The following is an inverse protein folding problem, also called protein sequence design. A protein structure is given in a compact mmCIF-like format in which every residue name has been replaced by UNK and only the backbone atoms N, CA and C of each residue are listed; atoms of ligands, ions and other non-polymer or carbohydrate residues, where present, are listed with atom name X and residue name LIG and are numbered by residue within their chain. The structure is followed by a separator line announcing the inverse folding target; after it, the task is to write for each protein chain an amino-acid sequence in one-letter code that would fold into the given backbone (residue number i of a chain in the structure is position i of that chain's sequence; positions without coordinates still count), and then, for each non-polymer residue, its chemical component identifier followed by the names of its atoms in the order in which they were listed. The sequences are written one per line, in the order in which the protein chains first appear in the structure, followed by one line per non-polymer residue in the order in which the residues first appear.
data_IF_522164573563
#
_entry.id   IF_522164573563
#
_cell.length_a   1.000
_cell.length_b   1.000
_cell.length_c   1.000
_cell.angle_alpha   90.00
_cell.angle_beta   90.00
_cell.angle_gamma   90.00
#
_symmetry.space_group_name_H-M   'P 1'
#
loop_
_entity.id
_entity.type
_entity.pdbx_description
1 polymer ?
#
# COMPACT_ATOMS: atom_id res chain seq x y z
N UNK A 1 13.59 -38.47 -30.38
CA UNK A 1 13.59 -37.62 -29.03
C UNK A 1 13.77 -38.59 -28.20
N UNK A 2 14.50 -38.81 -27.01
CA UNK A 2 14.11 -39.57 -26.10
C UNK A 2 13.88 -38.58 -24.90
N UNK A 3 12.83 -39.55 -24.05
CA UNK A 3 12.38 -38.40 -22.89
C UNK A 3 13.39 -38.31 -22.17
N UNK A 4 13.27 -37.09 -21.26
CA UNK A 4 13.91 -36.60 -20.84
C UNK A 4 13.40 -37.55 -19.17
N UNK A 5 13.91 -37.76 -18.42
CA UNK A 5 13.70 -38.00 -17.04
C UNK A 5 13.99 -36.99 -16.39
N UNK A 6 13.32 -35.97 -15.38
CA UNK A 6 13.77 -35.09 -14.31
C UNK A 6 13.07 -34.99 -13.05
N UNK A 7 14.09 -34.54 -11.72
CA UNK A 7 13.35 -34.26 -10.76
C UNK A 7 13.27 -32.78 -10.81
N UNK A 8 11.84 -33.09 -9.74
CA UNK A 8 11.34 -31.48 -9.28
C UNK A 8 11.46 -31.93 -8.35
N UNK A 9 12.71 -30.59 -7.11
CA UNK A 9 12.96 -30.48 -5.65
C UNK A 9 12.30 -28.91 -5.44
N UNK A 10 11.84 -28.68 -4.12
CA UNK A 10 11.42 -27.78 -3.46
C UNK A 10 12.38 -27.60 -2.52
N UNK A 11 13.19 -26.36 -2.35
CA UNK A 11 14.16 -26.01 -1.24
C UNK A 11 12.59 -25.21 -0.40
N UNK A 12 12.84 -25.92 0.79
CA UNK A 12 12.02 -25.55 2.12
C UNK A 12 12.48 -24.55 2.49
N UNK A 13 13.50 -23.93 2.64
CA UNK A 13 14.35 -22.58 3.64
C UNK A 13 14.37 -21.15 2.19
N UNK A 14 14.71 -21.61 0.76
CA UNK A 14 14.42 -20.25 0.11
C UNK A 14 13.04 -20.12 -0.56
N UNK A 15 12.24 -21.54 -0.89
CA UNK A 15 10.75 -21.34 -1.41
C UNK A 15 11.00 -21.88 -3.12
N UNK A 16 12.07 -22.04 -3.27
CA UNK A 16 12.48 -21.79 -4.79
C UNK A 16 12.80 -23.46 -5.26
N UNK A 17 11.80 -23.61 -6.45
CA UNK A 17 11.60 -25.14 -7.22
C UNK A 17 12.80 -25.31 -9.04
N UNK A 18 13.25 -26.06 -8.71
CA UNK A 18 14.31 -26.69 -9.27
C UNK A 18 13.69 -27.55 -10.08
N UNK A 19 13.83 -27.80 -11.36
CA UNK A 19 13.65 -29.04 -12.39
C UNK A 19 14.85 -29.64 -12.83
N UNK A 20 15.60 -30.41 -12.46
CA UNK A 20 16.73 -31.43 -12.46
C UNK A 20 16.66 -31.85 -13.60
N UNK A 21 17.60 -32.38 -14.28
CA UNK A 21 17.79 -33.38 -15.23
C UNK A 21 18.58 -34.48 -14.72
N UNK A 22 17.83 -35.59 -14.83
CA UNK A 22 17.79 -36.59 -14.05
C UNK A 22 18.65 -38.04 -14.55
N UNK A 23 19.55 -37.38 -15.27
CA UNK A 23 20.78 -37.90 -15.83
C UNK A 23 22.06 -37.25 -16.14
N UNK A 24 21.97 -35.98 -16.39
CA UNK A 24 23.33 -35.16 -15.76
C UNK A 24 23.16 -34.43 -14.48
N UNK A 25 22.54 -34.47 -13.82
CA UNK A 25 22.01 -33.74 -12.56
C UNK A 25 22.48 -32.35 -12.53
N UNK A 26 22.13 -31.76 -13.80
CA UNK A 26 22.60 -30.17 -14.16
C UNK A 26 20.96 -29.40 -13.50
N UNK A 27 20.93 -28.43 -13.33
CA UNK A 27 19.44 -27.49 -12.92
C UNK A 27 19.31 -27.30 -14.68
N UNK A 28 18.14 -27.67 -14.94
CA UNK A 28 17.36 -27.07 -16.46
C UNK A 28 16.55 -25.97 -16.53
N UNK A 29 15.91 -25.73 -15.26
CA UNK A 29 15.01 -24.87 -15.03
C UNK A 29 14.97 -24.64 -13.50
N UNK A 30 14.01 -23.79 -13.20
CA UNK A 30 13.55 -22.89 -12.06
C UNK A 30 12.16 -23.17 -12.02
N UNK A 31 11.32 -23.77 -11.38
CA UNK A 31 10.03 -23.66 -11.25
C UNK A 31 9.27 -22.40 -11.07
N UNK A 32 8.46 -22.01 -11.66
CA UNK A 32 7.99 -21.06 -11.62
C UNK A 32 7.63 -20.96 -9.93
N UNK A 33 7.97 -19.76 -8.96
CA UNK A 33 7.62 -19.44 -7.61
C UNK A 33 6.12 -19.40 -7.16
N UNK A 34 5.69 -20.12 -6.51
CA UNK A 34 4.11 -20.02 -6.49
C UNK A 34 3.91 -18.68 -6.22
N UNK A 35 2.52 -17.84 -6.25
CA UNK A 35 2.10 -16.61 -6.62
C UNK A 35 2.52 -16.27 -5.18
N UNK A 36 3.12 -14.96 -4.52
CA UNK A 36 2.93 -14.42 -3.09
C UNK A 36 1.00 -14.13 -2.75
N UNK A 37 1.25 -14.83 -1.69
CA UNK A 37 -0.15 -14.97 -0.75
C UNK A 37 -0.48 -13.69 -0.13
N UNK A 38 -1.75 -12.41 -0.79
CA UNK A 38 -2.18 -11.65 0.75
C UNK A 38 -2.95 -12.20 1.41
N UNK A 39 -2.97 -11.86 3.05
CA UNK A 39 -4.01 -12.77 3.70
C UNK A 39 -4.49 -11.35 4.54
N UNK A 40 -5.87 -11.35 4.46
CA UNK A 40 -6.45 -9.94 5.22
C UNK A 40 -7.59 -10.97 6.18
N UNK A 41 -7.70 -10.72 7.75
CA UNK A 41 -8.42 -11.09 8.49
C UNK A 41 -9.54 -9.96 8.90
N UNK A 42 -10.39 -10.40 9.85
CA UNK A 42 -11.32 -9.41 10.65
C UNK A 42 -11.15 -10.13 11.85
N UNK A 43 -11.00 -10.02 13.15
CA UNK A 43 -11.31 -10.63 14.23
C UNK A 43 -12.53 -10.10 15.11
N UNK A 44 -12.55 -11.09 16.55
CA UNK A 44 -14.16 -10.94 16.88
C UNK A 44 -14.19 -9.38 17.22
N UNK A 45 -15.88 -8.95 17.24
CA UNK A 45 -15.97 -7.53 18.10
C UNK A 45 -16.67 -8.16 19.33
N UNK A 46 -18.39 -8.79 18.81
CA UNK A 46 -19.01 -9.14 20.28
C UNK A 46 -19.95 -10.10 19.49
N UNK A 47 -20.68 -10.88 20.44
CA UNK A 47 -21.84 -11.32 20.04
C UNK A 47 -23.19 -10.99 19.40
N UNK A 48 -23.70 -11.12 17.88
CA UNK A 48 -24.56 -10.64 17.74
C UNK A 48 -23.95 -9.46 16.99
N UNK A 49 -22.83 -9.56 16.50
CA UNK A 49 -22.44 -8.10 15.32
C UNK A 49 -21.89 -9.06 14.10
N UNK A 50 -22.38 -8.63 13.13
CA UNK A 50 -21.57 -9.24 11.92
C UNK A 50 -20.42 -8.39 11.43
N UNK A 51 -19.19 -8.78 11.12
CA UNK A 51 -17.93 -8.61 11.02
C UNK A 51 -18.07 -7.09 10.71
N UNK A 52 -17.99 -6.07 11.89
CA UNK A 52 -18.06 -4.64 11.50
C UNK A 52 -16.65 -4.58 10.97
N UNK A 53 -15.54 -5.20 10.97
CA UNK A 53 -14.21 -4.26 10.42
C UNK A 53 -14.21 -5.27 8.71
N UNK A 54 -15.79 -5.57 8.25
CA UNK A 54 -15.53 -6.28 6.99
C UNK A 54 -14.79 -5.19 5.86
N UNK A 55 -15.34 -3.88 6.01
CA UNK A 55 -14.97 -2.74 4.92
C UNK A 55 -13.54 -2.76 5.05
N UNK A 56 -12.61 -2.89 6.40
CA UNK A 56 -11.37 -2.71 6.41
C UNK A 56 -10.83 -3.85 5.62
N UNK A 57 -11.09 -5.11 6.19
CA UNK A 57 -10.47 -6.24 5.48
C UNK A 57 -10.52 -6.42 4.27
N UNK A 58 -11.68 -5.94 3.42
CA UNK A 58 -11.74 -5.92 2.32
C UNK A 58 -11.26 -4.68 1.51
N UNK A 59 -11.03 -3.51 1.82
CA UNK A 59 -10.02 -2.77 1.24
C UNK A 59 -8.54 -3.27 1.20
N UNK A 60 -7.81 -4.32 2.44
CA UNK A 60 -7.03 -4.50 2.53
C UNK A 60 -6.75 -5.87 1.28
N UNK A 61 -7.60 -6.50 1.02
CA UNK A 61 -7.90 -7.90 0.57
C UNK A 61 -7.60 -7.19 -0.99
N UNK A 62 -8.46 -5.88 -1.42
CA UNK A 62 -8.67 -5.22 -2.79
C UNK A 62 -6.76 -5.06 -3.24
N UNK A 63 -6.59 -4.24 -1.86
CA UNK A 63 -5.21 -3.83 -2.47
C UNK A 63 -3.90 -4.72 -2.07
N UNK A 64 -3.94 -5.63 -2.01
CA UNK A 64 -3.59 -6.73 -1.80
C UNK A 64 -3.40 -7.24 -3.48
N UNK A 65 -4.59 -7.86 -3.81
CA UNK A 65 -4.79 -7.58 -5.33
C UNK A 65 -4.05 -7.35 -6.15
N UNK A 66 -3.81 -5.63 -6.17
CA UNK A 66 -3.72 -4.68 -7.09
C UNK A 66 -1.82 -4.46 -6.27
N UNK A 67 -1.18 -5.20 -5.63
CA UNK A 67 -0.17 -5.92 -5.52
C UNK A 67 0.11 -6.60 -6.36
N UNK A 68 -0.08 -7.88 -7.17
CA UNK A 68 -0.33 -9.03 -8.35
C UNK A 68 -0.31 -10.05 -6.90
N UNK A 69 -0.77 -9.73 -6.09
CA UNK A 69 -0.78 -10.96 -4.62
C UNK A 69 -2.12 -11.96 -5.36
N UNK A 70 -2.10 -12.81 -4.92
CA UNK A 70 -3.20 -14.00 -4.36
C UNK A 70 -3.45 -14.16 -3.28
N UNK A 71 -4.99 -13.85 -3.47
CA UNK A 71 -5.49 -13.58 -1.60
C UNK A 71 -6.41 -14.42 -1.18
N UNK A 72 -6.38 -13.84 0.31
CA UNK A 72 -7.14 -14.49 0.97
C UNK A 72 -8.17 -13.79 1.87
N UNK A 73 -8.99 -13.87 1.95
CA UNK A 73 -9.93 -12.66 3.06
C UNK A 73 -11.11 -13.26 3.79
N UNK A 74 -10.24 -13.46 4.96
CA UNK A 74 -11.11 -14.15 6.48
C UNK A 74 -11.91 -13.39 7.68
N UNK A 75 -12.92 -13.37 7.55
CA UNK A 75 -14.01 -13.45 8.41
C UNK A 75 -13.80 -14.33 9.57
N UNK A 76 -13.49 -14.05 10.96
CA UNK A 76 -13.36 -14.64 12.39
C UNK A 76 -13.01 -16.22 11.87
N UNK A 77 -11.98 -16.23 11.32
CA UNK A 77 -11.31 -17.29 10.93
C UNK A 77 -10.99 -17.68 12.32
N UNK A 78 -10.84 -19.91 12.19
CA UNK A 78 -10.70 -20.28 13.51
C UNK A 78 -9.14 -20.36 13.51
N UNK A 79 -8.71 -20.29 14.83
CA UNK A 79 -7.36 -19.98 15.09
C UNK A 79 -6.24 -21.21 14.25
N UNK A 80 -6.75 -22.27 14.10
CA UNK A 80 -5.80 -23.61 13.23
C UNK A 80 -5.97 -23.12 11.88
N UNK A 81 -6.43 -22.50 11.44
CA UNK A 81 -6.88 -21.98 10.01
C UNK A 81 -5.60 -21.14 9.69
N UNK A 82 -5.95 -19.64 10.93
CA UNK A 82 -4.84 -18.85 10.58
C UNK A 82 -3.69 -19.21 11.22
N UNK A 83 -3.41 -19.98 12.10
CA UNK A 83 -1.93 -20.98 12.09
C UNK A 83 -1.31 -21.49 11.05
N UNK A 84 -1.92 -22.12 10.25
CA UNK A 84 -2.08 -23.53 8.88
C UNK A 84 -1.19 -22.11 8.21
N UNK A 85 -1.68 -21.14 7.78
CA UNK A 85 -1.50 -19.95 6.96
C UNK A 85 -0.56 -19.07 7.28
N UNK A 86 -0.71 -18.98 8.48
CA UNK A 86 0.83 -17.58 8.87
C UNK A 86 2.16 -18.42 8.91
N UNK A 87 1.82 -20.04 9.45
CA UNK A 87 3.13 -21.07 9.00
C UNK A 87 3.88 -21.09 7.77
N UNK A 88 2.79 -21.31 6.84
CA UNK A 88 3.16 -20.88 5.67
C UNK A 88 3.97 -20.07 5.19
N UNK A 89 5.53 -20.26 3.92
CA UNK A 89 6.18 -19.16 3.83
C UNK A 89 5.41 -18.40 2.67
N UNK A 90 4.06 -18.97 2.23
CA UNK A 90 2.98 -18.01 0.97
C UNK A 90 2.30 -16.64 1.62
N UNK A 91 2.83 -16.31 2.84
CA UNK A 91 1.94 -15.38 3.22
C UNK A 91 2.78 -14.16 3.49
N UNK A 92 3.55 -13.77 2.63
CA UNK A 92 4.13 -11.95 3.21
C UNK A 92 3.80 -10.94 3.51
N UNK A 93 2.30 -10.94 3.25
CA UNK A 93 1.65 -10.18 3.42
C UNK A 93 0.32 -10.18 4.74
N UNK A 94 0.65 -9.77 5.33
CA UNK A 94 -0.73 -10.22 6.57
C UNK A 94 -1.50 -8.55 6.88
N UNK A 95 -2.31 -8.80 7.29
CA UNK A 95 -3.28 -7.94 7.57
C UNK A 95 -4.24 -8.19 8.89
N UNK A 96 -4.31 -7.70 9.77
CA UNK A 96 -5.93 -7.99 10.77
C UNK A 96 -6.00 -6.88 11.72
N UNK A 97 -7.53 -7.02 11.33
CA UNK A 97 -8.35 -5.83 12.20
C UNK A 97 -9.31 -6.28 13.38
N UNK A 98 -8.87 -6.55 14.24
CA UNK A 98 -9.66 -7.18 15.93
C UNK A 98 -9.64 -6.06 16.88
N UNK A 99 -10.15 -6.66 17.97
CA UNK A 99 -10.15 -6.66 18.91
C UNK A 99 -8.94 -7.16 19.65
N UNK A 100 -8.07 -5.94 20.69
CA UNK A 100 -7.14 -6.94 21.14
C UNK A 100 -6.47 -5.82 22.80
N UNK A 101 -5.35 -6.00 22.95
CA UNK A 101 -4.32 -5.73 23.53
C UNK A 101 -3.20 -5.74 22.79
N UNK A 102 -2.04 -5.02 23.47
CA UNK A 102 -0.62 -5.32 22.92
C UNK A 102 -0.08 -6.21 23.27
N UNK A 103 -0.47 -7.24 24.01
CA UNK A 103 -0.19 -8.88 23.91
C UNK A 103 -0.72 -9.87 23.34
N UNK A 104 -2.38 -9.42 22.75
CA UNK A 104 -3.31 -10.43 22.04
C UNK A 104 -3.94 -9.64 21.49
N UNK A 105 -4.69 -10.59 19.92
CA UNK A 105 -5.95 -10.15 19.43
C UNK A 105 -6.91 -11.32 19.52
N UNK A 106 -8.13 -11.00 19.08
CA UNK A 106 -9.62 -11.98 19.31
C UNK A 106 -10.13 -12.35 17.96
N UNK A 107 -9.98 -13.54 17.66
CA UNK A 107 -10.76 -14.26 16.56
C UNK A 107 -12.04 -14.52 16.85
N UNK A 108 -12.48 -15.07 15.82
CA UNK A 108 -14.04 -15.82 16.28
C UNK A 108 -14.08 -16.74 17.59
N UNK A 109 -15.25 -16.26 18.16
CA UNK A 109 -15.60 -17.55 18.99
C UNK A 109 -15.24 -16.65 20.82
N UNK A 110 -14.17 -15.45 20.76
CA UNK A 110 -13.20 -14.98 21.60
C UNK A 110 -12.11 -15.67 21.87
N UNK A 111 -11.86 -16.56 20.76
CA UNK A 111 -10.54 -17.08 20.57
C UNK A 111 -9.24 -16.59 20.75
N UNK A 112 -8.20 -16.13 21.78
CA UNK A 112 -6.95 -15.26 21.51
C UNK A 112 -6.23 -15.41 20.85
N UNK A 113 -5.46 -14.86 19.70
CA UNK A 113 -4.02 -14.98 19.50
C UNK A 113 -2.87 -14.47 20.53
N UNK A 114 -2.36 -15.07 21.11
CA UNK A 114 -1.26 -14.00 21.65
C UNK A 114 -0.09 -13.78 20.51
N UNK A 115 0.36 -12.84 20.97
CA UNK A 115 2.61 -13.33 20.79
C UNK A 115 2.99 -14.23 20.21
N UNK A 116 2.61 -14.55 21.63
CA UNK A 116 3.61 -16.30 21.55
C UNK A 116 3.25 -17.54 20.70
N UNK A 117 1.67 -17.26 20.18
CA UNK A 117 1.54 -18.04 18.99
C UNK A 117 2.20 -17.40 18.00
N UNK A 118 2.10 -16.08 17.27
CA UNK A 118 2.91 -15.81 16.08
C UNK A 118 4.22 -16.25 16.35
N UNK A 119 4.85 -15.57 17.40
CA UNK A 119 6.43 -16.11 17.34
C UNK A 119 6.22 -17.76 17.11
N UNK A 120 5.85 -18.65 17.65
CA UNK A 120 5.79 -19.89 17.36
C UNK A 120 5.65 -20.26 15.66
N UNK A 121 4.50 -19.78 15.40
CA UNK A 121 3.92 -19.93 13.67
C UNK A 121 5.04 -18.98 12.72
N UNK A 122 5.68 -18.27 13.47
CA UNK A 122 6.51 -17.44 12.42
C UNK A 122 8.20 -17.89 12.85
N UNK A 123 8.20 -19.44 13.39
CA UNK A 123 9.65 -20.23 13.78
C UNK A 123 10.22 -20.72 12.71
N UNK A 124 9.82 -21.39 11.43
CA UNK A 124 10.12 -21.95 10.84
C UNK A 124 9.83 -21.31 9.34
N UNK A 125 9.23 -19.81 9.04
CA UNK A 125 9.20 -19.06 7.59
C UNK A 125 10.12 -17.94 8.27
N UNK A 126 10.30 -17.58 6.76
CA UNK A 126 11.02 -15.55 6.63
C UNK A 126 9.88 -15.01 7.45
N UNK A 127 10.23 -13.32 7.80
CA UNK A 127 9.29 -12.58 8.27
C UNK A 127 8.60 -11.99 6.62
N UNK A 128 7.76 -11.55 7.27
CA UNK A 128 6.54 -10.59 6.48
C UNK A 128 7.07 -9.88 5.58
N UNK A 129 6.82 -9.46 4.52
CA UNK A 129 7.16 -8.37 3.84
C UNK A 129 6.27 -6.77 4.45
N UNK A 130 5.48 -7.45 4.47
CA UNK A 130 4.18 -6.79 5.40
C UNK A 130 3.51 -7.15 6.55
N UNK A 131 3.58 -6.63 7.38
CA UNK A 131 2.58 -6.97 8.41
C UNK A 131 1.34 -5.90 9.08
N UNK A 132 0.17 -5.68 8.61
CA UNK A 132 -0.62 -4.63 9.37
C UNK A 132 -1.20 -5.01 10.77
N UNK A 133 -1.06 -4.46 11.84
CA UNK A 133 -1.12 -4.80 13.28
C UNK A 133 -2.45 -3.69 13.31
N UNK A 134 -3.50 -4.09 13.27
CA UNK A 134 -4.93 -3.37 13.81
C UNK A 134 -5.64 -4.05 14.71
N UNK A 135 -5.12 -4.06 15.58
CA UNK A 135 -5.86 -4.50 17.17
C UNK A 135 -5.53 -3.05 18.24
N UNK A 136 -5.88 -3.16 19.11
CA UNK A 136 -6.03 -2.01 20.51
C UNK A 136 -4.01 -2.05 21.02
N UNK A 137 -3.68 -1.32 20.94
CA UNK A 137 -2.12 -1.77 21.13
C UNK A 137 -1.37 -2.51 21.01
N UNK A 138 -1.87 -3.17 19.64
CA UNK A 138 -1.12 -3.89 19.12
C UNK A 138 0.22 -3.43 18.45
N UNK A 139 0.69 -2.22 17.98
CA UNK A 139 1.69 -1.62 17.58
C UNK A 139 2.68 -0.80 18.92
N UNK A 140 1.78 -0.73 20.15
CA UNK A 140 2.17 0.01 21.28
C UNK A 140 4.00 -0.82 21.88
N UNK A 141 4.20 -1.30 21.93
CA UNK A 141 5.44 -2.32 21.80
C UNK A 141 5.90 -2.91 20.19
N UNK A 142 6.99 -2.91 20.32
CA UNK A 142 7.68 -2.96 18.44
C UNK A 142 9.14 -3.99 18.50
N UNK A 143 8.90 -4.68 19.85
CA UNK A 143 10.58 -5.25 20.05
C UNK A 143 10.19 -6.43 19.85
N UNK A 144 11.39 -7.27 20.18
CA UNK A 144 11.26 -9.18 20.05
C UNK A 144 9.86 -9.38 20.33
N UNK A 145 9.07 -9.46 21.82
CA UNK A 145 8.16 -10.01 22.52
C UNK A 145 6.85 -8.97 21.85
N UNK A 146 6.64 -8.70 20.69
CA UNK A 146 5.39 -7.73 20.28
C UNK A 146 4.80 -8.90 19.05
N UNK A 147 3.98 -8.13 18.75
CA UNK A 147 3.30 -8.37 16.85
C UNK A 147 4.24 -7.99 16.10
N UNK A 148 4.78 -6.75 16.23
CA UNK A 148 5.41 -6.36 14.90
C UNK A 148 6.68 -6.85 15.23
N UNK A 149 7.08 -7.37 16.34
CA UNK A 149 8.76 -8.34 16.43
C UNK A 149 8.61 -9.55 15.77
N UNK A 150 7.51 -9.88 16.39
CA UNK A 150 7.64 -11.41 15.67
C UNK A 150 6.96 -11.94 14.06
N UNK A 151 6.14 -10.44 13.66
CA UNK A 151 6.40 -10.93 12.35
C UNK A 151 7.36 -10.59 11.66
N UNK A 152 8.19 -9.38 11.73
CA UNK A 152 9.83 -8.83 11.39
C UNK A 152 10.73 -10.23 12.16
N UNK A 153 10.60 -10.92 12.43
CA UNK A 153 11.90 -11.20 13.31
C UNK A 153 12.95 -10.17 13.54
N UNK A 154 12.23 -9.60 14.91
CA UNK A 154 13.38 -8.35 15.08
C UNK A 154 14.26 -7.68 13.86
N UNK A 155 13.95 -7.91 12.89
CA UNK A 155 14.70 -7.00 11.54
C UNK A 155 14.08 -5.77 11.20
N UNK A 156 15.03 -5.06 10.77
CA UNK A 156 14.40 -3.55 10.81
C UNK A 156 14.42 -3.40 8.77
N UNK A 157 14.76 -4.28 7.86
CA UNK A 157 15.47 -4.56 6.44
C UNK A 157 14.62 -5.58 6.02
N UNK A 158 13.90 -5.35 4.50
CA UNK A 158 12.75 -6.27 3.81
C UNK A 158 11.53 -6.44 4.23
N UNK A 159 11.61 -5.73 5.59
CA UNK A 159 9.68 -5.98 6.21
C UNK A 159 9.73 -4.45 6.92
N UNK A 160 8.10 -4.25 6.93
CA UNK A 160 7.60 -3.67 7.73
C UNK A 160 6.30 -3.73 8.19
N UNK A 161 5.77 -3.03 9.41
CA UNK A 161 5.21 -3.38 10.19
C UNK A 161 4.74 -2.47 10.44
N UNK A 162 2.93 -1.79 9.97
CA UNK A 162 1.82 -1.02 10.36
C UNK A 162 0.63 -1.10 11.26
N UNK A 163 0.40 -0.19 11.82
CA UNK A 163 -1.13 -0.35 12.89
C UNK A 163 -1.42 0.55 13.92
N UNK A 164 -2.04 -0.23 14.42
CA UNK A 164 -2.53 0.78 15.88
C UNK A 164 -1.77 0.83 16.89
N UNK A 165 -1.83 2.19 17.77
CA UNK A 165 -1.12 2.82 19.04
C UNK A 165 -2.40 2.69 19.96
N UNK A 166 -3.40 2.94 19.47
CA UNK A 166 -4.16 4.29 20.80
C UNK A 166 -5.46 4.75 19.86
N UNK A 167 -5.91 3.62 18.75
CA UNK A 167 -7.20 4.03 17.65
C UNK A 167 -8.26 4.39 18.68
N UNK A 168 -8.82 3.60 19.81
CA UNK A 168 -9.85 4.15 20.57
C UNK A 168 -9.51 5.35 21.15
N UNK A 169 -8.72 5.88 21.28
CA UNK A 169 -8.17 7.26 22.25
C UNK A 169 -8.05 8.27 21.51
N UNK A 170 -7.85 7.98 20.40
CA UNK A 170 -7.48 9.07 19.05
C UNK A 170 -9.07 9.64 18.47
N UNK A 171 -9.00 10.63 17.56
CA UNK A 171 -10.21 11.39 16.86
C UNK A 171 -10.36 10.23 15.43
N UNK A 172 -9.38 9.61 15.71
CA UNK A 172 -8.65 9.43 13.81
C UNK A 172 -9.64 7.91 13.23
N UNK A 173 -10.77 7.22 14.07
CA UNK A 173 -11.76 6.49 13.54
C UNK A 173 -12.55 6.92 12.14
N UNK A 174 -13.13 8.06 12.24
CA UNK A 174 -13.77 8.39 10.88
C UNK A 174 -12.51 8.30 9.74
N UNK A 175 -11.58 8.62 9.89
CA UNK A 175 -10.37 8.87 8.73
C UNK A 175 -9.59 7.47 8.48
N UNK A 176 -9.84 6.38 9.04
CA UNK A 176 -8.84 5.35 8.81
C UNK A 176 -8.90 4.11 7.84
N UNK A 177 -10.83 3.61 7.37
CA UNK A 177 -10.32 3.53 6.01
C UNK A 177 -9.95 4.56 5.05
N UNK A 178 -10.49 5.83 4.76
CA UNK A 178 -9.75 6.96 3.79
C UNK A 178 -8.04 6.99 3.82
N UNK A 179 -8.12 6.68 4.98
CA UNK A 179 -6.47 6.54 5.32
C UNK A 179 -5.99 5.22 5.07
N UNK A 180 -6.05 4.05 5.20
CA UNK A 180 -5.43 2.96 4.68
C UNK A 180 -5.32 2.90 3.84
N UNK A 181 -6.83 3.26 2.64
CA UNK A 181 -6.92 3.07 1.40
C UNK A 181 -5.64 4.10 0.71
N UNK A 182 -5.44 5.82 0.81
CA UNK A 182 -4.26 6.36 0.85
C UNK A 182 -3.21 5.67 0.59
N UNK A 183 -2.76 5.32 1.75
CA UNK A 183 -1.59 4.60 2.28
C UNK A 183 -1.19 3.40 1.17
N UNK A 184 -2.06 2.89 0.79
CA UNK A 184 -1.85 1.17 0.05
C UNK A 184 -1.93 1.65 -1.39
N UNK A 185 -2.54 3.27 -1.76
CA UNK A 185 -2.70 3.82 -3.12
C UNK A 185 -1.20 4.34 -3.47
N UNK A 186 -0.42 4.86 -2.04
CA UNK A 186 0.70 5.39 -2.59
C UNK A 186 2.16 4.29 -2.63
N UNK A 187 1.89 3.41 -1.96
CA UNK A 187 2.53 2.10 -2.05
C UNK A 187 2.83 1.14 -3.90
N UNK A 188 1.15 1.09 -4.05
CA UNK A 188 0.86 1.06 -5.42
C UNK A 188 1.58 2.28 -6.58
N UNK A 189 1.86 3.23 -6.32
CA UNK A 189 2.09 4.04 -7.16
C UNK A 189 3.73 4.44 -6.45
N UNK A 190 4.67 3.85 -6.40
CA UNK A 190 5.96 3.15 -6.03
C UNK A 190 6.83 3.84 -5.30
N UNK A 191 5.44 4.47 -3.88
CA UNK A 191 6.51 4.95 -2.74
C UNK A 191 6.80 4.12 -1.93
N UNK A 192 7.95 4.37 -0.81
CA UNK A 192 8.32 3.47 0.24
C UNK A 192 7.22 3.19 0.83
N UNK A 193 6.90 2.10 1.45
CA UNK A 193 6.05 1.82 2.70
C UNK A 193 5.66 3.14 3.95
N UNK A 194 7.27 3.79 3.90
CA UNK A 194 7.34 5.08 4.88
C UNK A 194 7.02 6.56 4.49
N UNK A 195 6.84 6.79 3.17
CA UNK A 195 6.95 7.56 2.56
C UNK A 195 5.19 7.63 2.27
N UNK A 196 4.52 6.62 1.78
CA UNK A 196 2.86 6.55 1.85
C UNK A 196 2.17 6.45 2.91
N UNK A 197 2.73 6.08 4.51
CA UNK A 197 2.21 5.77 5.76
C UNK A 197 2.34 7.76 5.91
N UNK A 198 3.28 7.86 5.76
CA UNK A 198 3.75 9.40 6.34
C UNK A 198 2.57 10.71 5.29
N UNK A 199 2.88 10.12 4.21
CA UNK A 199 1.81 11.09 3.05
C UNK A 199 -0.13 10.76 3.34
N UNK A 200 -0.09 9.71 3.92
CA UNK A 200 -1.82 9.03 4.24
C UNK A 200 -1.66 10.13 5.40
N UNK A 201 -1.00 9.62 6.48
CA UNK A 201 -0.97 10.44 7.85
C UNK A 201 -1.36 11.74 7.61
N UNK A 202 -0.38 12.87 6.72
CA UNK A 202 -0.46 14.36 6.36
C UNK A 202 -1.61 14.37 6.01
N UNK A 203 -2.53 13.88 5.00
CA UNK A 203 -3.88 14.03 4.53
C UNK A 203 -4.73 13.61 5.51
N UNK A 204 -4.66 13.12 6.71
CA UNK A 204 -5.56 12.56 7.49
C UNK A 204 -5.03 12.97 9.16
N UNK A 205 -4.18 14.02 9.38
CA UNK A 205 -3.96 14.39 10.97
C UNK A 205 -4.63 14.15 11.84
N UNK A 206 -5.97 14.14 11.84
CA UNK A 206 -6.90 13.03 13.17
C UNK A 206 -5.99 11.68 13.32
N UNK A 207 -5.68 10.71 12.58
CA UNK A 207 -5.31 9.73 12.97
C UNK A 207 -3.82 9.79 13.71
N UNK A 208 -2.93 10.58 13.09
CA UNK A 208 -1.49 10.30 13.38
C UNK A 208 -1.15 9.98 14.47
N UNK A 209 -1.78 10.66 15.60
CA UNK A 209 -1.74 9.99 17.25
C UNK A 209 -1.95 8.38 16.94
N UNK A 210 -2.68 7.45 16.62
CA UNK A 210 -3.24 6.44 16.82
C UNK A 210 -2.47 5.45 16.15
N UNK A 211 -1.52 5.36 15.17
CA UNK A 211 -1.03 4.84 14.19
C UNK A 211 0.28 5.29 14.06
N UNK A 212 0.91 3.95 13.95
CA UNK A 212 2.56 3.73 13.97
C UNK A 212 3.38 3.41 12.86
N UNK A 213 4.16 3.57 12.36
CA UNK A 213 5.33 2.63 11.38
C UNK A 213 6.26 1.79 12.11
N UNK A 214 6.68 0.93 11.27
CA UNK A 214 8.16 0.31 11.93
C UNK A 214 8.62 -0.63 10.94
N UNK A 215 10.03 -0.66 10.28
CA UNK A 215 10.74 -1.53 9.50
C UNK A 215 11.33 -0.71 9.01
N UNK A 216 11.61 -1.32 7.42
CA UNK A 216 12.46 -0.93 6.27
C UNK A 216 12.05 0.28 5.85
N UNK A 217 12.46 1.54 6.14
CA UNK A 217 11.54 3.27 5.33
C UNK A 217 11.99 3.17 3.72
N UNK A 218 13.02 2.40 3.35
CA UNK A 218 13.22 2.54 1.63
C UNK A 218 12.82 0.89 1.30
N UNK A 219 12.46 0.22 2.03
CA UNK A 219 11.08 -1.02 1.18
C UNK A 219 10.03 -0.16 0.36
N UNK A 220 9.76 -0.75 -0.69
CA UNK A 220 8.92 -0.91 -1.90
C UNK A 220 8.50 -1.52 -2.79
N UNK A 221 7.28 -2.66 -3.13
CA UNK A 221 7.70 -3.50 -3.88
C UNK A 221 7.49 -3.05 -5.43
N UNK A 222 7.65 -2.27 -5.88
CA UNK A 222 8.31 -1.89 -7.43
C UNK A 222 6.58 -1.82 -7.69
N UNK A 223 6.53 -0.17 -7.54
CA UNK A 223 5.34 0.19 -8.10
C UNK A 223 4.98 0.00 -9.89
N UNK A 224 4.11 0.68 -9.94
CA UNK A 224 4.04 0.91 -11.38
C UNK A 224 4.56 2.40 -11.14
N UNK A 225 5.58 3.20 -11.70
CA UNK A 225 5.52 4.31 -11.81
C UNK A 225 4.30 4.70 -12.37
N UNK A 226 3.12 5.36 -11.44
CA UNK A 226 1.88 5.91 -12.21
C UNK A 226 2.29 7.48 -12.51
N UNK A 227 3.44 7.01 -13.63
CA UNK A 227 3.69 8.20 -14.58
C UNK A 227 2.46 8.79 -14.63
N UNK A 228 2.44 10.59 -14.49
CA UNK A 228 1.55 11.06 -14.99
C UNK A 228 1.85 11.12 -16.34
N UNK A 229 1.29 10.78 -17.08
CA UNK A 229 1.41 10.25 -18.47
C UNK A 229 1.08 11.21 -19.69
N UNK A 230 0.00 12.12 -18.73
CA UNK A 230 -0.70 13.02 -20.18
C UNK A 230 -1.80 14.29 -18.83
N UNK A 231 -0.75 14.90 -18.88
CA UNK A 231 -1.27 16.93 -18.83
C UNK A 231 -2.13 17.31 -19.84
N UNK A 232 -2.98 17.68 -20.40
CA UNK A 232 -3.47 17.61 -21.47
C UNK A 232 -4.39 19.21 -21.28
N UNK A 233 -3.78 20.34 -22.12
CA UNK A 233 -4.42 21.74 -21.71
C UNK A 233 -4.95 22.35 -23.28
N UNK A 234 -6.04 23.31 -22.93
CA UNK A 234 -6.13 24.49 -24.10
C UNK A 234 -6.04 25.66 -23.06
N UNK A 235 -5.62 25.97 -24.15
CA UNK A 235 -5.37 27.88 -24.26
C UNK A 235 -6.13 28.22 -24.57
N UNK A 236 -7.15 29.10 -23.91
CA UNK A 236 -7.94 30.16 -24.58
C UNK A 236 -7.88 31.31 -24.36
N UNK A 237 -7.38 32.20 -25.20
CA UNK A 237 -7.40 33.95 -25.04
C UNK A 237 -9.00 34.69 -25.05
N UNK A 238 -9.35 35.35 -24.30
CA UNK A 238 -10.19 36.01 -24.37
C UNK A 238 -10.79 37.35 -24.13
N UNK A 239 -9.86 38.59 -25.03
CA UNK A 239 -9.74 39.84 -24.73
C UNK A 239 -8.38 39.75 -23.97
N UNK A 240 -8.07 40.69 -23.31
CA UNK A 240 -6.73 40.67 -22.31
C UNK A 240 -6.41 39.73 -21.71
N UNK A 241 -6.86 38.47 -21.40
CA UNK A 241 -7.13 37.23 -20.08
C UNK A 241 -6.81 35.61 -21.44
N UNK A 242 -6.47 35.11 -20.15
CA UNK A 242 -5.94 33.58 -20.69
C UNK A 242 -6.88 32.94 -19.75
N UNK A 243 -7.08 31.66 -20.09
CA UNK A 243 -7.36 30.61 -19.29
C UNK A 243 -6.95 29.33 -20.09
N UNK A 244 -6.64 28.50 -19.21
CA UNK A 244 -6.47 26.60 -19.19
C UNK A 244 -7.16 26.45 -18.46
N UNK A 245 -7.54 25.10 -19.46
CA UNK A 245 -8.40 24.44 -18.55
C UNK A 245 -7.78 22.62 -19.38
N UNK A 246 -8.01 21.83 -19.14
CA UNK A 246 -7.78 20.19 -19.46
C UNK A 246 -8.26 19.21 -18.30
N UNK A 247 -7.90 17.94 -18.99
CA UNK A 247 -7.43 16.89 -17.79
C UNK A 247 -6.27 16.22 -17.64
N UNK A 248 -5.90 16.11 -16.39
CA UNK A 248 -4.63 14.91 -16.07
C UNK A 248 -5.53 13.33 -16.27
N UNK A 249 -4.63 12.49 -17.04
CA UNK A 249 -5.09 10.94 -16.66
C UNK A 249 -3.77 10.41 -16.59
N UNK A 250 -3.88 8.93 -16.36
CA UNK A 250 -3.18 8.28 -16.56
C UNK A 250 -2.66 7.36 -18.05
N UNK A 251 -1.42 6.18 -18.08
CA UNK A 251 -1.54 5.75 -19.34
C UNK A 251 -2.54 5.42 -20.04
N UNK A 252 -3.33 5.17 -19.46
CA UNK A 252 -4.88 3.88 -19.78
C UNK A 252 -6.01 5.14 -20.35
N UNK A 253 -5.63 6.43 -19.83
CA UNK A 253 -6.89 7.41 -20.30
C UNK A 253 -7.74 7.79 -19.22
N UNK A 254 -7.13 6.85 -17.76
CA UNK A 254 -8.31 7.21 -16.20
C UNK A 254 -7.96 8.43 -16.21
N UNK A 255 -9.32 9.36 -15.58
CA UNK A 255 -9.35 10.32 -14.88
C UNK A 255 -8.11 10.65 -13.61
N UNK A 256 -7.23 11.32 -13.15
CA UNK A 256 -6.19 11.18 -11.91
C UNK A 256 -6.95 12.71 -11.54
N UNK A 257 -7.87 12.72 -10.56
CA UNK A 257 -8.84 12.78 -9.10
C UNK A 257 -7.60 13.88 -8.16
N UNK A 258 -7.49 14.87 -7.65
CA UNK A 258 -6.94 15.33 -6.58
C UNK A 258 -5.78 15.61 -6.98
N UNK A 259 -5.75 16.17 -8.21
CA UNK A 259 -3.92 16.12 -8.91
C UNK A 259 -3.44 17.51 -8.40
N UNK A 260 -2.46 18.16 -7.91
CA UNK A 260 -2.26 19.29 -7.57
C UNK A 260 -1.71 19.87 -9.23
N UNK A 261 -2.65 20.64 -9.84
CA UNK A 261 -1.49 21.63 -10.66
C UNK A 261 -0.61 22.99 -10.40
N UNK A 262 0.15 23.19 -10.69
CA UNK A 262 0.82 24.80 -10.32
C UNK A 262 1.00 25.28 -11.95
N UNK A 263 0.61 26.69 -11.54
CA UNK A 263 1.19 27.15 -13.19
C UNK A 263 1.80 28.42 -12.62
N UNK A 264 3.03 28.74 -12.99
CA UNK A 264 3.90 29.67 -12.77
C UNK A 264 4.12 30.45 -14.14
N UNK A 265 3.13 31.48 -14.18
CA UNK A 265 3.19 32.61 -15.43
C UNK A 265 4.26 33.56 -15.52
N UNK A 266 5.29 33.55 -14.78
CA UNK A 266 6.27 34.67 -14.37
C UNK A 266 7.34 34.32 -13.74
N UNK A 267 7.97 33.40 -13.61
CA UNK A 267 8.69 32.64 -12.67
C UNK A 267 8.71 33.30 -11.28
N UNK A 268 7.67 34.06 -10.94
CA UNK A 268 7.50 34.62 -9.55
C UNK A 268 6.50 34.21 -9.05
N UNK A 269 5.13 34.28 -9.54
CA UNK A 269 3.99 34.43 -8.73
C UNK A 269 3.86 32.70 -9.44
N UNK A 270 3.42 31.78 -8.32
CA UNK A 270 2.42 30.38 -8.73
C UNK A 270 1.24 30.28 -8.57
N UNK A 271 0.30 29.85 -9.16
CA UNK A 271 -1.28 29.69 -8.33
C UNK A 271 -1.27 28.29 -8.71
N UNK A 272 -2.21 27.57 -7.83
CA UNK A 272 -2.47 26.37 -8.16
C UNK A 272 -3.92 25.75 -7.95
N UNK A 273 -4.07 24.84 -8.62
CA UNK A 273 -5.36 24.07 -8.59
C UNK A 273 -5.60 22.60 -8.64
N UNK A 274 -6.82 22.22 -8.01
CA UNK A 274 -6.79 20.37 -8.04
C UNK A 274 -7.70 20.25 -9.09
N UNK A 275 -7.14 18.83 -9.24
CA UNK A 275 -7.97 17.86 -10.47
C UNK A 275 -9.91 18.10 -9.74
N UNK A 276 -10.97 18.12 -10.12
CA UNK A 276 -12.29 17.61 -9.84
C UNK A 276 -11.91 16.11 -9.67
N UNK A 277 -12.98 14.69 -9.32
CA UNK A 277 -13.15 13.72 -9.42
C UNK A 277 -13.29 12.78 -11.28
N UNK A 278 -13.24 13.92 -11.87
CA UNK A 278 -13.33 13.56 -13.74
C UNK A 278 -11.81 14.03 -13.90
N UNK A 279 -10.68 14.51 -13.27
CA UNK A 279 -9.64 14.95 -13.68
C UNK A 279 -9.51 16.43 -14.52
N UNK A 280 -10.36 17.18 -14.28
CA UNK A 280 -10.59 18.14 -15.10
C UNK A 280 -9.80 19.24 -14.05
N UNK A 281 -9.27 20.17 -14.46
CA UNK A 281 -8.49 21.18 -14.25
C UNK A 281 -9.43 22.64 -15.09
N UNK A 282 -9.24 24.17 -14.12
CA UNK A 282 -9.44 25.24 -14.49
C UNK A 282 -9.01 26.03 -13.66
N UNK A 283 -7.75 27.17 -14.56
CA UNK A 283 -7.23 28.26 -14.17
C UNK A 283 -8.15 29.55 -14.96
N UNK A 284 -8.65 30.84 -14.36
CA UNK A 284 -9.34 31.68 -15.46
C UNK A 284 -8.48 33.02 -14.77
N UNK A 285 -8.91 34.24 -15.88
CA UNK A 285 -8.33 35.70 -15.55
C UNK A 285 -6.99 35.78 -15.71
N UNK A 286 -6.50 34.63 -16.41
CA UNK A 286 -4.35 34.61 -16.11
C UNK A 286 -4.07 35.85 -16.82
N UNK A 287 -2.76 36.74 -16.48
CA UNK A 287 -1.94 37.52 -17.10
C UNK A 287 -0.76 36.74 -17.35
N UNK A 288 -0.87 36.83 -18.77
CA UNK A 288 0.46 36.38 -19.36
C UNK A 288 0.91 37.45 -19.95
N UNK A 289 2.58 37.36 -19.69
CA UNK A 289 3.29 38.47 -20.39
C UNK A 289 4.19 37.87 -21.69
N UNK A 290 3.20 38.09 -22.99
CA UNK A 290 4.07 37.68 -24.14
C UNK A 290 5.34 37.56 -24.36
N UNK A 291 5.13 36.55 -24.92
CA UNK A 291 6.86 36.58 -25.42
C UNK A 291 7.79 35.27 -24.20
N UNK A 292 7.23 35.52 -23.15
CA UNK A 292 7.91 34.69 -21.92
C UNK A 292 7.03 33.63 -22.22
N UNK A 293 8.31 32.16 -21.35
CA UNK A 293 7.80 31.12 -20.99
C UNK A 293 7.20 30.43 -19.70
N UNK A 294 6.16 30.07 -19.61
CA UNK A 294 5.37 29.78 -18.69
C UNK A 294 5.73 28.07 -18.28
N UNK A 295 5.25 28.00 -17.22
CA UNK A 295 5.55 26.33 -16.85
C UNK A 295 4.19 25.74 -16.04
N UNK A 296 3.83 24.74 -16.81
CA UNK A 296 2.40 24.16 -15.88
C UNK A 296 3.53 22.58 -15.15
N UNK A 297 3.19 22.62 -13.93
CA UNK A 297 3.42 21.39 -13.02
C UNK A 297 2.17 20.55 -12.46
N UNK A 298 2.12 18.82 -12.97
CA UNK A 298 1.32 18.48 -12.28
C UNK A 298 2.03 17.61 -11.55
N UNK A 299 1.31 18.02 -9.80
CA UNK A 299 1.56 17.44 -8.84
C UNK A 299 1.23 16.46 -8.01
N UNK A 300 1.33 14.76 -8.13
CA UNK A 300 1.12 14.34 -7.13
C UNK A 300 1.61 13.50 -6.25
N UNK A 301 1.17 13.46 -4.85
CA UNK A 301 1.88 12.60 -3.79
C UNK A 301 3.50 13.13 -3.35
N UNK A 302 2.82 15.14 -3.42
CA UNK A 302 3.99 15.70 -3.28
C UNK A 302 5.43 15.76 -4.17
N UNK A 303 5.34 15.09 -5.41
CA UNK A 303 5.95 14.67 -6.70
C UNK A 303 5.73 15.64 -7.85
N UNK A 304 7.00 16.64 -8.75
CA UNK A 304 5.63 16.95 -9.75
C UNK A 304 6.21 15.44 -10.89
N UNK A 305 5.19 14.99 -11.57
CA UNK A 305 4.53 14.01 -11.85
C UNK A 305 5.17 14.30 -13.93
N UNK A 306 4.59 15.31 -13.79
CA UNK A 306 5.13 16.23 -15.57
C UNK A 306 5.26 17.67 -15.48
N UNK A 307 5.88 17.91 -16.12
CA UNK A 307 6.40 19.27 -16.01
C UNK A 307 5.76 20.18 -18.24
N UNK A 308 4.75 20.50 -17.61
CA UNK A 308 5.00 21.18 -20.02
C UNK A 308 4.77 23.00 -19.38
N UNK A 309 5.78 23.18 -20.85
CA UNK A 309 6.44 23.98 -20.65
C UNK A 309 5.62 25.03 -22.08
N UNK A 310 5.22 26.41 -22.33
CA UNK A 310 4.04 26.70 -23.44
C UNK A 310 4.97 28.51 -23.45
N UNK A 311 4.30 29.10 -24.22
CA UNK A 311 4.84 30.27 -24.63
C UNK A 311 3.80 30.70 -25.55
N UNK A 312 3.54 31.97 -24.69
CA UNK A 312 1.99 32.86 -25.24
C UNK A 312 2.14 34.19 -26.25
N UNK A 313 1.64 34.44 -27.20
CA UNK A 313 2.22 35.16 -28.60
C UNK A 313 0.78 36.06 -27.91
#
# INVERSE_FOLDING_TARGET
KRPITCWVTHNKETGEWAVIDGVTEKVIGYGVPVPSEGLSVSGFHKVGYEDPWKNFRENADYWFKKFDLETESLSFPAKTLLQNRIETNRVPFFYVLAHGAHTQFTLGNEIHVQVEDIMTWMKNRKKMVFAFVGHCQGMYHVGDRSFSGAYRKGSMEDTVSVGYIGMGNCKGWPDAIPWQHKMFSFIKQGQTFKNAFDMATALYPRIESGVRFVGDEKLKLGGENMEVIEMNFVLERKENKYSIFGVVSDKEGEAISDALLQLDPDGQSSTSKRTNVKGHYLFQELDFVGGSVHKMRCIKAGYVQQEKTFTVE
#
